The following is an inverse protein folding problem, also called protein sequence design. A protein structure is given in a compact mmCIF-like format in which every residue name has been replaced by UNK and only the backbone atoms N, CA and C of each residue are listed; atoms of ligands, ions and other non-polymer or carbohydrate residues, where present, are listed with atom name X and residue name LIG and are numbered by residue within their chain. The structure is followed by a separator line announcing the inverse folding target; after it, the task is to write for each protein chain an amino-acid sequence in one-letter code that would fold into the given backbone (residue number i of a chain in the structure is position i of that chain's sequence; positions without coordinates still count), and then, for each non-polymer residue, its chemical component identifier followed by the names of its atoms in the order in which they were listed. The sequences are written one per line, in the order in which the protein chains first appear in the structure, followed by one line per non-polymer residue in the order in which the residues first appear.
data_IF_547088534381
#
_entry.id   IF_547088534381
#
_cell.length_a   1.000
_cell.length_b   1.000
_cell.length_c   1.000
_cell.angle_alpha   90.00
_cell.angle_beta   90.00
_cell.angle_gamma   90.00
#
_symmetry.space_group_name_H-M   'P 1'
#
loop_
_entity.id
_entity.type
_entity.pdbx_description
1 polymer ?
#
# COMPACT_ATOMS: atom_id res chain seq x y z
N UNK A 1 -13.49 48.60 53.63
CA UNK A 1 -13.99 47.35 53.63
C UNK A 1 -14.41 46.88 51.95
N UNK A 2 -13.60 45.71 51.72
CA UNK A 2 -12.84 45.47 50.42
C UNK A 2 -14.31 43.60 50.31
N UNK A 3 -14.84 43.53 49.25
CA UNK A 3 -14.77 42.67 48.53
C UNK A 3 -14.82 42.83 47.02
N UNK A 4 -13.99 42.39 46.05
CA UNK A 4 -14.00 40.72 45.87
C UNK A 4 -13.65 41.22 44.21
N UNK A 5 -12.51 41.30 43.74
CA UNK A 5 -12.37 41.14 42.13
C UNK A 5 -11.70 39.77 41.89
N UNK A 6 -12.20 38.96 41.46
CA UNK A 6 -11.76 37.36 40.69
C UNK A 6 -13.15 36.96 39.79
N UNK A 7 -13.13 37.09 38.72
CA UNK A 7 -14.30 36.49 38.06
C UNK A 7 -13.40 36.02 37.01
N UNK A 8 -12.71 34.77 36.61
CA UNK A 8 -11.92 33.89 35.61
C UNK A 8 -12.99 33.64 34.45
N UNK A 9 -12.39 34.19 32.98
CA UNK A 9 -13.19 34.24 32.22
C UNK A 9 -12.13 33.90 30.91
N UNK A 10 -11.98 32.98 29.92
CA UNK A 10 -11.44 33.20 28.93
C UNK A 10 -9.71 32.48 29.08
N UNK A 11 -10.10 30.80 29.71
CA UNK A 11 -9.29 30.01 28.43
C UNK A 11 -9.60 29.64 27.26
N UNK A 12 -8.88 30.46 26.62
CA UNK A 12 -8.71 30.27 24.88
C UNK A 12 -9.13 28.73 24.58
N UNK A 13 -9.58 28.11 23.73
CA UNK A 13 -9.82 27.11 22.65
C UNK A 13 -8.17 27.05 22.24
N UNK A 14 -7.69 25.73 22.21
CA UNK A 14 -7.93 24.97 21.28
C UNK A 14 -7.66 23.36 21.89
N UNK A 15 -8.53 22.39 21.99
CA UNK A 15 -8.27 21.59 22.35
C UNK A 15 -8.09 20.97 20.93
N UNK A 16 -7.27 20.59 20.60
CA UNK A 16 -6.16 19.97 19.17
C UNK A 16 -6.46 18.62 19.68
N UNK A 17 -7.68 17.81 19.44
CA UNK A 17 -8.23 16.69 19.16
C UNK A 17 -6.75 16.08 18.24
N UNK A 18 -5.79 15.45 19.13
CA UNK A 18 -4.57 14.50 18.64
C UNK A 18 -5.87 13.39 18.37
N UNK A 19 -5.94 13.58 16.94
CA UNK A 19 -6.72 12.10 16.70
C UNK A 19 -5.27 11.04 16.78
N UNK A 20 -5.74 10.04 17.80
CA UNK A 20 -5.06 9.04 18.07
C UNK A 20 -4.96 8.50 16.35
N UNK A 21 -3.34 8.22 15.85
CA UNK A 21 -2.79 7.61 14.88
C UNK A 21 -3.30 6.05 15.69
N UNK A 22 -4.47 5.23 14.83
CA UNK A 22 -4.60 4.16 15.06
C UNK A 22 -3.69 3.15 14.26
N UNK A 23 -2.37 3.60 14.92
CA UNK A 23 -1.74 2.12 14.87
C UNK A 23 -2.64 0.84 14.15
N UNK A 24 -2.39 0.67 12.93
CA UNK A 24 -2.73 -1.10 12.31
C UNK A 24 -1.92 -1.84 13.02
N UNK A 25 -2.65 -2.43 14.14
CA UNK A 25 -2.39 -3.61 15.05
C UNK A 25 -1.79 -4.59 14.11
N UNK A 26 -2.04 -4.34 12.85
CA UNK A 26 -1.74 -5.99 12.16
C UNK A 26 -1.22 -5.42 11.00
N UNK A 27 -0.53 -4.26 10.56
CA UNK A 27 0.14 -3.63 9.60
C UNK A 27 1.42 -4.25 9.29
N UNK A 28 1.56 -5.32 8.76
CA UNK A 28 2.78 -5.18 8.19
C UNK A 28 3.74 -4.27 7.42
N UNK A 29 5.30 -4.14 7.83
CA UNK A 29 6.32 -3.21 7.37
C UNK A 29 6.84 -3.90 6.27
N UNK A 30 7.30 -3.37 5.10
CA UNK A 30 8.35 -3.63 4.01
C UNK A 30 9.30 -3.29 4.20
N UNK A 31 10.80 -4.22 4.01
CA UNK A 31 11.67 -3.99 4.34
C UNK A 31 12.31 -2.40 2.88
N UNK A 32 12.91 -1.75 3.23
CA UNK A 32 13.19 -1.01 2.23
C UNK A 32 13.96 -1.23 1.08
N UNK A 33 14.66 -2.74 0.98
CA UNK A 33 14.96 -3.63 -0.55
C UNK A 33 13.64 -3.73 -1.01
N UNK A 34 12.47 -4.36 -0.57
CA UNK A 34 11.63 -4.44 -0.88
C UNK A 34 10.25 -3.44 -2.03
N UNK A 35 11.05 -2.33 -1.21
CA UNK A 35 10.34 -1.13 -1.90
C UNK A 35 11.24 -0.24 -2.41
N UNK A 36 12.68 -0.55 -3.07
CA UNK A 36 12.94 0.13 -3.98
C UNK A 36 13.30 -1.15 -5.18
N UNK A 37 12.65 -2.29 -5.24
CA UNK A 37 12.18 -3.01 -6.08
C UNK A 37 11.03 -3.37 -6.95
N UNK A 38 10.06 -3.10 -6.04
CA UNK A 38 8.71 -2.22 -6.50
C UNK A 38 8.83 -0.91 -7.46
N UNK A 39 9.56 0.33 -7.26
CA UNK A 39 9.88 1.12 -7.60
C UNK A 39 10.45 1.14 -8.67
N UNK A 40 11.67 0.36 -9.22
CA UNK A 40 12.26 -0.10 -9.90
C UNK A 40 11.50 -0.72 -11.27
N UNK A 41 10.47 -1.62 -10.89
CA UNK A 41 9.62 -2.01 -11.61
C UNK A 41 8.74 -1.38 -12.37
N UNK A 42 8.05 -0.25 -11.15
CA UNK A 42 6.95 0.36 -11.61
C UNK A 42 7.79 1.43 -12.26
N UNK A 43 8.81 2.06 -12.58
CA UNK A 43 9.47 2.87 -13.48
C UNK A 43 9.30 2.33 -14.05
N UNK A 44 9.92 1.44 -14.95
CA UNK A 44 10.46 0.66 -16.29
C UNK A 44 9.27 0.32 -16.73
N UNK A 45 7.44 0.16 -15.86
CA UNK A 45 6.41 -0.37 -16.58
C UNK A 45 5.57 1.01 -16.70
N UNK A 46 6.40 2.03 -16.33
CA UNK A 46 5.52 3.44 -16.62
C UNK A 46 5.19 3.92 -18.53
N UNK A 47 6.31 3.84 -18.93
CA UNK A 47 6.20 3.56 -20.36
C UNK A 47 5.43 2.64 -21.49
N UNK A 48 5.08 1.64 -20.88
CA UNK A 48 4.32 0.25 -21.56
C UNK A 48 2.96 0.83 -21.28
N UNK A 49 2.77 1.12 -19.91
CA UNK A 49 1.05 1.17 -19.85
C UNK A 49 0.14 2.07 -20.05
N UNK A 50 1.28 3.57 -20.55
CA UNK A 50 1.13 4.68 -20.29
C UNK A 50 0.24 5.13 -19.17
N UNK A 51 0.60 4.88 -18.08
CA UNK A 51 0.04 5.37 -16.64
C UNK A 51 0.61 6.40 -16.34
N UNK A 52 -0.41 7.40 -15.99
CA UNK A 52 0.09 8.78 -15.43
C UNK A 52 0.72 8.75 -13.81
N UNK A 53 1.65 9.79 -13.69
CA UNK A 53 2.34 9.63 -12.52
C UNK A 53 1.49 9.47 -11.28
N UNK A 54 0.77 10.60 -11.56
CA UNK A 54 -0.22 10.68 -10.27
C UNK A 54 -1.53 9.50 -10.05
N UNK A 55 -1.51 8.64 -10.90
CA UNK A 55 -2.41 7.60 -10.52
C UNK A 55 -1.33 6.65 -9.92
N UNK A 56 -0.19 6.51 -10.17
CA UNK A 56 0.59 5.21 -9.53
C UNK A 56 0.41 6.05 -8.36
N UNK A 57 0.64 7.42 -7.97
CA UNK A 57 0.86 8.23 -6.69
C UNK A 57 -0.02 8.51 -5.56
N UNK A 58 -1.56 8.01 -6.26
CA UNK A 58 -2.51 7.97 -5.96
C UNK A 58 -2.73 6.39 -5.51
N UNK A 59 -2.44 5.45 -6.42
CA UNK A 59 -2.43 3.94 -5.87
C UNK A 59 -1.83 3.67 -4.82
N UNK A 60 -0.15 4.29 -4.45
CA UNK A 60 0.57 4.21 -3.53
C UNK A 60 0.02 4.84 -2.41
N UNK A 61 -0.49 5.66 -2.71
CA UNK A 61 -1.34 6.51 -1.47
C UNK A 61 -2.86 6.05 -0.85
N UNK A 62 -3.10 4.45 -1.24
CA UNK A 62 -4.06 3.48 -1.32
C UNK A 62 -5.78 4.30 -1.91
N UNK A 63 -5.48 5.31 -2.67
CA UNK A 63 -6.33 5.64 -3.42
C UNK A 63 -6.67 4.74 -5.03
N UNK A 64 -7.21 3.65 -4.74
CA UNK A 64 -7.51 2.79 -6.39
C UNK A 64 -8.07 3.23 -7.15
N UNK A 65 -7.62 3.94 -8.47
CA UNK A 65 -8.40 4.22 -9.53
C UNK A 65 -8.80 3.61 -10.38
N UNK A 66 -10.07 2.55 -10.79
CA UNK A 66 -9.64 1.28 -11.74
C UNK A 66 -9.82 2.36 -13.54
N UNK A 67 -8.48 2.22 -14.00
CA UNK A 67 -8.69 3.04 -14.81
C UNK A 67 -7.80 1.92 -16.28
N UNK A 68 -7.87 1.77 -17.17
CA UNK A 68 -6.63 0.48 -18.24
C UNK A 68 -5.44 0.53 -18.18
N UNK A 69 -5.23 2.04 -18.15
CA UNK A 69 -3.69 2.24 -18.02
C UNK A 69 -2.98 1.82 -16.38
N UNK A 70 -4.22 2.18 -15.51
CA UNK A 70 -3.74 1.41 -14.45
C UNK A 70 -3.42 0.16 -13.99
N UNK A 71 -4.55 -0.66 -14.37
CA UNK A 71 -4.33 -2.44 -15.55
C UNK A 71 -3.50 -2.56 -15.63
N UNK A 72 -2.98 -2.07 -16.92
CA UNK A 72 -1.68 -2.24 -17.25
C UNK A 72 -0.26 -1.98 -16.53
N UNK A 73 -0.32 -1.04 -15.95
CA UNK A 73 0.69 -0.96 -14.94
C UNK A 73 0.94 -2.17 -13.89
N UNK A 74 0.38 -2.41 -13.32
CA UNK A 74 -0.32 -3.00 -12.13
C UNK A 74 0.43 -4.69 -12.86
N UNK A 75 -0.40 -5.22 -13.93
CA UNK A 75 0.11 -6.52 -14.76
C UNK A 75 1.47 -6.25 -14.77
N UNK A 76 2.05 -5.38 -15.52
CA UNK A 76 3.44 -5.38 -16.17
C UNK A 76 4.01 -5.36 -14.88
N UNK A 77 4.35 -4.89 -13.53
CA UNK A 77 4.54 -4.69 -11.90
C UNK A 77 4.54 -6.21 -11.45
N UNK A 78 4.07 -6.86 -11.80
CA UNK A 78 3.48 -7.99 -10.69
C UNK A 78 3.85 -8.90 -11.70
N UNK A 79 3.97 -9.13 -13.19
CA UNK A 79 4.79 -9.92 -14.10
C UNK A 79 6.31 -9.99 -13.60
N UNK A 80 6.84 -8.94 -13.94
CA UNK A 80 8.49 -8.59 -13.82
C UNK A 80 8.76 -8.93 -12.43
N UNK A 81 7.89 -8.76 -11.26
CA UNK A 81 8.03 -9.03 -9.69
C UNK A 81 7.91 -10.97 -9.81
N UNK A 82 7.52 -11.47 -10.81
CA UNK A 82 7.10 -12.67 -10.82
C UNK A 82 5.91 -13.22 -9.72
N UNK A 83 5.18 -12.27 -10.06
CA UNK A 83 3.87 -12.71 -8.75
C UNK A 83 2.71 -13.42 -9.36
N UNK A 84 2.84 -12.70 -10.76
CA UNK A 84 1.88 -13.55 -11.73
C UNK A 84 2.47 -13.92 -12.86
N UNK A 85 1.65 -15.08 -13.50
CA UNK A 85 2.00 -15.47 -14.82
C UNK A 85 1.33 -14.66 -16.00
N UNK A 86 1.74 -15.50 -17.35
CA UNK A 86 1.55 -14.14 -18.46
C UNK A 86 -0.37 -14.01 -18.66
N UNK A 87 -1.27 -15.11 -18.31
CA UNK A 87 -2.50 -15.20 -18.04
C UNK A 87 -2.94 -14.27 -16.80
N UNK A 88 -2.22 -13.58 -16.61
CA UNK A 88 -2.36 -12.80 -15.27
C UNK A 88 -2.77 -13.17 -13.80
N UNK A 89 -2.38 -14.87 -13.79
CA UNK A 89 -3.04 -15.42 -12.72
C UNK A 89 -1.76 -15.11 -11.54
N UNK A 90 -1.64 -15.85 -10.17
CA UNK A 90 -0.85 -15.70 -9.30
C UNK A 90 0.18 -16.90 -9.81
N UNK A 91 1.37 -16.60 -9.86
CA UNK A 91 2.06 -17.81 -9.61
C UNK A 91 2.83 -18.15 -8.43
N UNK A 92 1.66 -19.57 -7.93
CA UNK A 92 1.74 -19.73 -6.35
C UNK A 92 2.94 -20.21 -6.37
N UNK A 93 3.89 -21.27 -6.89
CA UNK A 93 4.76 -21.64 -6.63
C UNK A 93 5.94 -20.36 -6.09
N UNK A 94 6.34 -19.51 -7.28
CA UNK A 94 6.95 -18.66 -7.19
C UNK A 94 7.05 -17.41 -5.72
N UNK A 95 5.38 -17.05 -5.77
CA UNK A 95 5.09 -16.81 -4.95
C UNK A 95 5.25 -17.39 -3.17
N UNK A 96 5.12 -18.37 -3.39
CA UNK A 96 6.04 -19.14 -1.77
C UNK A 96 7.25 -19.14 -1.38
N UNK A 97 7.96 -19.29 -2.62
CA UNK A 97 9.38 -19.04 -2.62
C UNK A 97 10.10 -17.71 -2.41
N UNK A 98 9.19 -16.96 -2.76
CA UNK A 98 9.36 -15.40 -2.26
C UNK A 98 8.84 -15.12 -0.93
N UNK A 99 8.14 -16.13 -0.32
CA UNK A 99 7.21 -15.10 1.20
C UNK A 99 8.27 -16.44 2.21
N UNK A 100 9.11 -16.99 1.68
CA UNK A 100 9.20 -18.38 2.30
C UNK A 100 10.54 -17.61 3.79
N UNK A 101 11.23 -16.51 3.27
CA UNK A 101 12.49 -15.48 4.18
C UNK A 101 11.65 -14.65 5.06
N UNK A 102 10.46 -14.02 4.76
CA UNK A 102 9.13 -13.12 5.51
C UNK A 102 8.73 -13.71 7.07
N UNK A 103 8.62 -13.05 7.76
CA UNK A 103 8.26 -13.14 8.81
C UNK A 103 6.52 -13.11 9.19
N UNK A 104 5.80 -12.96 8.11
CA UNK A 104 4.45 -12.82 8.06
C UNK A 104 4.16 -13.69 6.59
N UNK A 105 5.42 -14.61 6.41
CA UNK A 105 4.54 -15.25 5.16
C UNK A 105 3.54 -16.63 5.08
N UNK A 106 3.30 -16.45 6.14
CA UNK A 106 1.78 -17.69 6.14
C UNK A 106 0.77 -16.74 5.84
N UNK A 107 0.17 -15.79 6.74
CA UNK A 107 -0.83 -14.65 6.44
C UNK A 107 -0.83 -14.16 5.36
N UNK A 108 0.58 -13.57 4.56
CA UNK A 108 0.78 -13.31 3.35
C UNK A 108 0.03 -14.92 1.99
N UNK A 109 0.51 -15.55 2.23
CA UNK A 109 0.58 -16.66 1.04
C UNK A 109 -1.37 -17.12 1.46
N UNK A 110 -2.10 -17.10 2.76
CA UNK A 110 -3.20 -17.78 2.87
C UNK A 110 -4.27 -16.67 2.09
N UNK A 111 -3.90 -15.26 2.33
CA UNK A 111 -4.72 -14.02 1.84
C UNK A 111 -4.66 -14.28 -0.15
N UNK A 112 -3.30 -14.54 -0.62
CA UNK A 112 -3.16 -14.64 -1.85
C UNK A 112 -3.59 -15.87 -2.48
N UNK A 113 -3.16 -16.67 -1.45
CA UNK A 113 -4.21 -17.59 -2.23
C UNK A 113 -5.89 -18.00 -2.45
N UNK A 114 -6.39 -17.26 -1.82
CA UNK A 114 -7.87 -16.79 -1.43
C UNK A 114 -8.04 -15.70 -2.72
N UNK A 115 -7.01 -14.92 -3.28
CA UNK A 115 -7.67 -14.44 -4.18
C UNK A 115 -7.10 -15.07 -5.41
N UNK A 116 -6.59 -16.24 -5.45
CA UNK A 116 -5.93 -16.59 -7.01
C UNK A 116 -7.41 -17.16 -8.09
N UNK A 117 -7.93 -17.38 -7.68
CA UNK A 117 -9.27 -17.31 -8.66
C UNK A 117 -10.26 -15.94 -8.69
N UNK A 118 -9.30 -15.17 -9.33
CA UNK A 118 -10.33 -14.05 -9.84
C UNK A 118 -10.18 -14.05 -11.40
N UNK A 119 -11.52 -13.96 -12.39
CA UNK A 119 -11.55 -13.67 -13.37
C UNK A 119 -11.15 -12.31 -14.26
N UNK A 120 -11.42 -12.54 -15.78
CA UNK A 120 -11.26 -11.05 -16.15
C UNK A 120 -11.21 -11.45 -17.41
N UNK A 121 -11.84 -10.73 -18.48
CA UNK A 121 -11.58 -10.61 -19.80
C UNK A 121 -10.26 -10.70 -20.94
N UNK A 122 -9.35 -10.18 -20.20
CA UNK A 122 -7.80 -9.81 -20.19
C UNK A 122 -7.22 -10.59 -19.12
N UNK A 123 -5.87 -11.05 -19.40
CA UNK A 123 -4.48 -10.98 -18.38
C UNK A 123 -4.57 -9.67 -17.49
N UNK A 124 -4.82 -8.64 -17.78
CA UNK A 124 -4.58 -7.31 -17.49
C UNK A 124 -5.91 -7.15 -16.47
N UNK A 125 -6.53 -7.48 -16.40
CA UNK A 125 -7.92 -7.57 -16.01
C UNK A 125 -8.00 -8.91 -14.80
N UNK A 126 -7.37 -9.24 -14.74
CA UNK A 126 -6.85 -11.00 -14.30
C UNK A 126 -6.10 -10.34 -13.20
N UNK A 127 -5.27 -9.86 -13.83
CA UNK A 127 -4.13 -9.70 -12.34
C UNK A 127 -4.47 -8.04 -11.88
N UNK A 128 -5.56 -7.25 -12.14
CA UNK A 128 -6.06 -6.47 -11.69
C UNK A 128 -6.88 -6.76 -10.40
N UNK A 129 -7.91 -8.04 -10.81
CA UNK A 129 -8.76 -8.35 -10.02
C UNK A 129 -7.99 -9.46 -8.68
N UNK A 130 -7.09 -9.70 -9.07
CA UNK A 130 -6.08 -10.18 -8.38
C UNK A 130 -5.78 -9.52 -7.23
N UNK A 131 -5.14 -8.39 -7.40
CA UNK A 131 -4.27 -7.28 -7.26
C UNK A 131 -5.24 -6.87 -5.87
N UNK A 132 -6.62 -6.32 -6.49
CA UNK A 132 -7.53 -5.71 -5.61
C UNK A 132 -8.22 -6.68 -4.61
N UNK A 133 -8.69 -8.01 -5.15
CA UNK A 133 -8.56 -8.76 -4.07
C UNK A 133 -7.78 -9.04 -2.74
N UNK A 134 -6.55 -8.78 -3.26
CA UNK A 134 -5.20 -8.88 -2.36
C UNK A 134 -5.42 -7.22 -1.50
N UNK A 135 -5.68 -6.26 -2.21
CA UNK A 135 -5.84 -4.92 -1.59
C UNK A 135 -6.92 -4.93 -0.73
N UNK A 136 -7.74 -5.27 -1.03
CA UNK A 136 -8.97 -4.97 -0.07
C UNK A 136 -9.43 -6.13 1.64
N UNK A 137 -8.26 -7.72 0.64
CA UNK A 137 -8.25 -7.73 2.20
C UNK A 137 -7.17 -7.37 3.02
N UNK A 138 -6.62 -6.37 2.90
CA UNK A 138 -5.43 -5.60 3.56
C UNK A 138 -4.14 -6.95 3.55
N UNK A 139 -4.06 -7.35 2.42
CA UNK A 139 -2.89 -8.32 2.34
C UNK A 139 -1.45 -7.89 2.02
N UNK A 140 -0.48 -8.97 2.36
CA UNK A 140 0.68 -8.52 2.58
C UNK A 140 1.12 -8.20 1.50
N UNK A 141 0.58 -7.93 0.38
CA UNK A 141 1.38 -7.48 -0.67
C UNK A 141 1.75 -5.50 -0.94
N UNK A 142 0.43 -5.26 -0.19
CA UNK A 142 -0.19 -4.08 -0.38
C UNK A 142 -0.26 -2.65 0.68
N UNK A 143 0.00 -3.63 2.03
CA UNK A 143 -0.08 -2.42 3.22
C UNK A 143 1.69 -2.00 3.13
N UNK A 144 2.63 -1.85 2.20
CA UNK A 144 3.85 -1.44 1.69
C UNK A 144 3.39 -0.44 0.83
N UNK A 145 2.55 -0.29 -0.14
CA UNK A 145 2.46 1.11 -1.19
C UNK A 145 2.89 2.20 0.09
N UNK A 146 3.83 3.16 -0.28
CA UNK A 146 4.12 4.47 0.55
C UNK A 146 3.31 5.14 0.38
N UNK A 147 2.61 5.10 1.85
CA UNK A 147 1.40 5.74 2.26
C UNK A 147 2.60 7.32 3.05
N UNK A 148 2.99 8.30 2.65
CA UNK A 148 3.88 9.34 2.59
C UNK A 148 2.77 9.72 3.51
N UNK A 149 1.40 9.38 4.13
CA UNK A 149 0.76 10.30 5.80
C UNK A 149 1.58 9.46 6.73
N UNK A 150 2.16 10.11 6.93
CA UNK A 150 3.37 9.93 8.36
C UNK A 150 4.86 9.86 7.88
N UNK A 151 5.48 10.00 6.73
CA UNK A 151 6.81 10.36 7.07
C UNK A 151 7.94 11.32 6.64
N UNK A 152 7.01 12.89 6.71
CA UNK A 152 7.45 13.75 7.02
C UNK A 152 7.59 14.12 8.37
N UNK A 153 8.70 14.51 9.17
CA UNK A 153 9.02 14.86 10.52
C UNK A 153 9.98 13.38 11.34
N UNK A 154 10.86 12.82 10.79
CA UNK A 154 11.61 12.41 12.19
C UNK A 154 12.99 12.45 10.68
N UNK A 155 13.63 13.29 10.61
CA UNK A 155 15.49 13.17 10.56
C UNK A 155 15.71 15.04 10.70
N UNK A 156 15.55 14.92 12.06
CA UNK A 156 16.14 15.98 12.90
C UNK A 156 16.80 15.72 14.30
N UNK A 157 18.36 15.49 14.15
CA UNK A 157 18.87 16.09 15.34
C UNK A 157 18.92 14.66 16.80
N UNK A 158 19.99 13.94 16.88
CA UNK A 158 21.10 13.64 17.97
C UNK A 158 22.16 12.96 17.07
N UNK A 159 23.72 13.33 17.55
CA UNK A 159 24.50 14.49 17.93
C UNK A 159 25.34 14.72 16.58
#
# INVERSE_FOLDING_TARGET
MKPWLLTLALLGLLNGAYQATTGCKNCITMGKEEKAMFRAHSDACMAQSAVQPSQVEAMLAGELVDSPALRRHVYCVLLRCKVITKDGKLHKAALLGKMAARADARNATKVLEACADQGGDTPEDVAWNVFRCGYDKKSVLFEYMPTNIGASEIENSSE
#
